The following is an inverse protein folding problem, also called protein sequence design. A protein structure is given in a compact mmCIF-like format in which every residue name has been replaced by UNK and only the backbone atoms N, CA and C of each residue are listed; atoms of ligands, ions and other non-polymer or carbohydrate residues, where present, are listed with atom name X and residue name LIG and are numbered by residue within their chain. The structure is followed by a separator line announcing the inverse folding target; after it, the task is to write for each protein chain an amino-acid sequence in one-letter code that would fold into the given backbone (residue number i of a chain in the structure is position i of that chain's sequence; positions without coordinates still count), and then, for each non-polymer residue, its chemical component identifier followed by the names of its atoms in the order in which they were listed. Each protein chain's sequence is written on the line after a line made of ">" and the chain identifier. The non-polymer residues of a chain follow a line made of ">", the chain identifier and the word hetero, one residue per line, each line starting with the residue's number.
data_IF_173100759900
#
_entry.id   IF_173100759900
#
_cell.length_a   1.000
_cell.length_b   1.000
_cell.length_c   1.000
_cell.angle_alpha   90.00
_cell.angle_beta   90.00
_cell.angle_gamma   90.00
#
_symmetry.space_group_name_H-M   'P 1'
#
loop_
_entity.id
_entity.type
_entity.pdbx_description
1 polymer ?
#
# COMPACT_ATOMS: atom_id res chain seq x y z
N UNK A 1 -2.65 -16.95 -13.98
CA UNK A 1 -1.94 -18.48 -13.40
C UNK A 1 -1.45 -17.93 -11.92
N UNK A 2 -2.29 -18.48 -10.49
CA UNK A 2 -1.95 -17.87 -9.56
C UNK A 2 -0.62 -18.04 -8.69
N UNK A 3 0.75 -17.51 -8.73
CA UNK A 3 1.62 -18.01 -7.77
C UNK A 3 1.55 -16.77 -6.17
N UNK A 4 1.44 -17.66 -5.36
CA UNK A 4 1.62 -16.60 -3.96
C UNK A 4 2.88 -15.93 -3.65
N UNK A 5 3.37 -14.96 -3.22
CA UNK A 5 4.79 -14.37 -2.62
C UNK A 5 4.38 -13.33 -1.44
N UNK A 6 4.23 -13.68 -0.16
CA UNK A 6 4.44 -12.63 0.71
C UNK A 6 5.10 -11.35 0.93
N UNK A 7 4.79 -10.29 1.35
CA UNK A 7 4.93 -9.07 1.69
C UNK A 7 4.78 -8.10 1.49
N UNK A 8 3.68 -7.02 2.21
CA UNK A 8 3.14 -5.37 2.14
C UNK A 8 3.73 -4.44 2.46
N UNK A 9 3.86 -3.41 2.63
CA UNK A 9 4.90 -2.58 2.94
C UNK A 9 4.20 -1.01 3.42
N UNK A 10 4.18 -0.90 5.32
CA UNK A 10 4.02 0.09 5.76
C UNK A 10 2.21 0.07 6.03
N UNK A 11 2.46 0.15 7.28
CA UNK A 11 0.64 0.03 7.51
C UNK A 11 1.11 0.81 8.83
N UNK A 12 1.34 2.33 8.68
CA UNK A 12 1.20 2.99 9.94
C UNK A 12 0.05 2.94 10.65
N UNK A 13 -0.20 3.39 11.99
CA UNK A 13 -1.47 3.05 12.73
C UNK A 13 -0.98 4.17 13.97
N UNK A 14 -1.87 5.35 13.98
CA UNK A 14 -1.20 5.81 15.13
C UNK A 14 -2.82 6.27 16.11
N UNK A 15 -2.52 6.19 17.04
CA UNK A 15 -3.76 7.13 18.51
C UNK A 15 -2.99 6.45 19.46
N UNK A 16 -2.71 7.62 20.19
CA UNK A 16 -2.63 7.53 21.88
C UNK A 16 -2.81 6.67 22.72
N UNK A 17 -1.47 5.92 23.24
CA UNK A 17 -1.14 5.11 24.26
C UNK A 17 -1.39 3.85 24.62
N UNK A 18 -1.25 3.30 22.99
CA UNK A 18 -1.13 1.56 22.90
C UNK A 18 -0.15 1.61 21.79
N UNK A 19 1.44 1.92 21.49
CA UNK A 19 1.95 1.94 20.44
C UNK A 19 1.93 0.77 19.89
N UNK A 20 1.26 -0.04 18.90
CA UNK A 20 1.57 -1.20 17.90
C UNK A 20 1.42 -0.85 16.75
N UNK A 21 3.41 -0.38 16.85
CA UNK A 21 4.28 0.03 15.38
C UNK A 21 4.04 -1.57 14.77
N UNK A 22 3.59 -2.01 13.71
CA UNK A 22 3.82 -3.27 12.40
C UNK A 22 5.02 -3.00 11.29
N UNK A 23 6.20 -2.55 11.87
CA UNK A 23 6.63 -2.76 10.48
C UNK A 23 7.00 -4.14 9.19
N UNK A 24 6.11 -4.40 8.45
CA UNK A 24 6.18 -5.34 7.33
C UNK A 24 7.18 -4.53 6.02
N UNK A 25 8.19 -4.68 6.16
CA UNK A 25 9.34 -4.73 5.02
C UNK A 25 9.11 -5.37 3.54
N UNK A 26 9.04 -4.50 2.80
CA UNK A 26 8.82 -5.60 1.14
C UNK A 26 10.04 -4.66 0.26
N UNK A 27 9.93 -5.54 -0.74
CA UNK A 27 11.18 -5.58 -1.92
C UNK A 27 10.66 -6.62 -2.98
N UNK A 28 9.93 -5.81 -4.29
CA UNK A 28 9.93 -6.60 -4.84
C UNK A 28 11.02 -7.84 -5.65
N UNK A 29 11.77 -7.21 -5.03
CA UNK A 29 13.10 -7.51 -6.70
C UNK A 29 12.00 -7.06 -8.13
N UNK A 30 13.14 -7.58 -9.26
CA UNK A 30 12.52 -7.23 -10.81
C UNK A 30 11.81 -7.96 -10.85
N UNK A 31 10.52 -7.69 -11.40
CA UNK A 31 9.17 -8.23 -11.84
C UNK A 31 9.27 -8.04 -13.24
N UNK A 32 8.86 -9.52 -13.83
CA UNK A 32 8.75 -9.58 -15.12
C UNK A 32 7.73 -9.07 -15.79
N UNK A 33 7.64 -8.73 -17.10
CA UNK A 33 6.62 -8.06 -18.08
C UNK A 33 5.24 -8.80 -18.54
N UNK A 34 5.11 -10.38 -17.78
CA UNK A 34 3.93 -10.67 -17.87
C UNK A 34 3.52 -11.29 -16.79
N UNK A 35 4.54 -11.24 -15.41
CA UNK A 35 3.79 -11.70 -14.71
C UNK A 35 3.09 -11.18 -13.11
N UNK A 36 1.92 -11.77 -12.29
CA UNK A 36 1.76 -11.20 -11.33
C UNK A 36 2.68 -11.65 -10.22
N UNK A 37 2.86 -10.55 -9.50
CA UNK A 37 3.43 -10.50 -7.80
C UNK A 37 2.53 -10.58 -6.58
N UNK A 38 1.92 -11.01 -6.13
CA UNK A 38 0.79 -11.19 -4.89
C UNK A 38 1.76 -11.34 -3.50
N UNK A 39 1.53 -9.99 -2.71
CA UNK A 39 2.03 -9.71 -1.38
C UNK A 39 1.62 -9.53 -0.30
N UNK A 40 1.36 -10.87 0.29
CA UNK A 40 0.78 -10.70 1.66
C UNK A 40 1.33 -10.31 2.91
N UNK A 41 0.58 -9.43 3.61
CA UNK A 41 1.01 -9.00 5.22
C UNK A 41 0.14 -10.03 6.34
N UNK A 42 0.39 -10.84 7.25
CA UNK A 42 -0.50 -11.00 8.13
C UNK A 42 -0.63 -10.29 9.55
N UNK A 43 -1.82 -9.57 10.18
CA UNK A 43 -1.73 -8.54 10.36
C UNK A 43 -2.52 -9.45 11.51
N UNK A 44 -2.12 -8.94 12.75
CA UNK A 44 -2.84 -9.73 14.37
C UNK A 44 -2.76 -8.18 15.46
N UNK A 45 -3.87 -8.35 16.27
CA UNK A 45 -3.50 -7.53 17.38
C UNK A 45 -3.90 -5.88 17.14
N UNK A 46 -4.42 -5.65 15.96
CA UNK A 46 -4.75 -4.01 15.21
C UNK A 46 -6.51 -4.20 16.14
N UNK A 47 -7.30 -5.34 15.08
CA UNK A 47 -8.46 -5.47 15.80
C UNK A 47 -9.56 -4.20 14.09
N UNK A 48 -10.18 -3.34 14.89
CA UNK A 48 -11.25 -2.48 13.74
C UNK A 48 -10.37 -1.40 13.87
N UNK A 49 -10.27 -0.98 12.40
CA UNK A 49 -9.62 0.21 11.83
C UNK A 49 -10.51 1.23 12.49
N UNK A 50 -10.24 2.53 12.69
CA UNK A 50 -11.01 3.80 12.48
C UNK A 50 -10.53 4.90 11.67
N UNK A 51 -11.14 5.68 11.41
CA UNK A 51 -11.13 6.78 10.58
C UNK A 51 -9.76 7.87 10.46
N UNK A 52 -8.58 8.02 9.77
CA UNK A 52 -7.84 8.53 10.27
C UNK A 52 -8.24 10.06 11.05
N UNK A 53 -6.90 10.48 11.85
CA UNK A 53 -7.39 11.25 13.11
C UNK A 53 -8.40 11.64 14.38
N UNK A 54 -8.90 9.87 13.95
CA UNK A 54 -9.49 9.84 15.40
C UNK A 54 -8.70 9.74 16.66
N UNK A 55 -9.22 10.66 18.13
CA UNK A 55 -8.33 10.67 19.29
C UNK A 55 -8.36 9.40 19.79
N UNK A 56 -9.05 8.71 19.76
CA UNK A 56 -9.00 7.20 20.53
C UNK A 56 -8.96 6.06 19.58
N UNK A 57 -8.62 6.49 18.12
CA UNK A 57 -8.76 5.09 17.58
C UNK A 57 -7.59 4.80 16.59
N UNK A 58 -7.40 3.24 16.15
CA UNK A 58 -6.05 2.35 15.17
C UNK A 58 -6.20 3.26 13.64
N UNK A 59 -5.86 3.82 13.16
CA UNK A 59 -6.26 4.11 11.50
C UNK A 59 -5.21 3.81 10.84
N UNK A 60 -5.34 3.47 9.45
CA UNK A 60 -4.37 3.60 8.55
C UNK A 60 -3.71 4.88 8.19
N UNK A 61 -2.66 5.13 8.65
CA UNK A 61 -1.49 6.11 8.26
C UNK A 61 -0.72 6.20 7.02
N UNK A 62 -0.12 5.19 6.82
CA UNK A 62 0.16 5.15 5.56
C UNK A 62 0.82 3.84 5.10
N UNK A 63 1.27 3.66 3.73
CA UNK A 63 1.52 2.47 3.25
C UNK A 63 2.98 3.09 2.37
N UNK A 64 3.65 2.00 2.63
CA UNK A 64 5.18 2.55 1.43
C UNK A 64 5.78 1.35 0.59
N UNK A 65 5.81 1.41 -0.71
CA UNK A 65 6.01 0.66 -1.48
C UNK A 65 7.75 0.71 -1.98
N UNK A 66 8.36 -0.05 -2.24
CA UNK A 66 9.76 -0.34 -3.00
C UNK A 66 9.48 -1.41 -4.10
N UNK A 67 9.31 -1.01 -5.42
CA UNK A 67 9.01 -1.76 -6.09
C UNK A 67 10.50 -1.98 -7.20
N UNK A 68 11.10 -2.78 -8.03
CA UNK A 68 11.96 -2.86 -8.86
C UNK A 68 11.92 -3.11 -10.37
N UNK A 69 11.34 -2.31 -11.22
CA UNK A 69 11.04 -3.08 -12.40
C UNK A 69 11.77 -1.93 -13.42
N UNK A 70 12.02 -1.86 -14.61
CA UNK A 70 12.19 -1.57 -15.74
C UNK A 70 11.04 -1.15 -16.42
N UNK A 71 9.68 -1.58 -16.23
CA UNK A 71 8.45 -1.29 -17.64
C UNK A 71 7.40 -1.02 -16.19
N UNK A 72 7.64 0.16 -15.24
CA UNK A 72 6.43 0.41 -14.47
C UNK A 72 5.05 1.01 -14.64
N UNK A 73 5.04 0.58 -16.08
CA UNK A 73 3.75 1.53 -16.83
C UNK A 73 3.53 0.22 -17.18
N UNK A 74 3.68 -0.90 -17.26
CA UNK A 74 3.11 -2.24 -17.54
C UNK A 74 2.13 -2.73 -15.99
N UNK A 75 2.41 -2.71 -14.91
CA UNK A 75 2.21 -2.57 -13.42
C UNK A 75 0.50 -2.42 -12.92
N UNK A 76 -0.14 -3.24 -12.26
CA UNK A 76 -1.01 -3.07 -11.52
C UNK A 76 -0.91 -3.06 -10.26
N UNK A 77 -0.89 -2.06 -9.52
CA UNK A 77 -0.64 -2.13 -7.96
C UNK A 77 -2.00 -2.03 -6.94
N UNK A 78 -2.23 -2.90 -6.28
CA UNK A 78 -3.59 -3.04 -5.91
C UNK A 78 -3.15 -3.29 -4.27
N UNK A 79 -4.14 -2.65 -3.61
CA UNK A 79 -4.15 -3.28 -2.26
C UNK A 79 -5.66 -3.54 -1.52
N UNK A 80 -5.48 -4.62 -0.79
CA UNK A 80 -6.70 -5.97 -0.58
C UNK A 80 -6.27 -6.00 1.28
N UNK A 81 -7.64 -5.30 1.61
CA UNK A 81 -7.83 -5.93 2.80
C UNK A 81 -8.06 -7.31 3.33
N UNK A 82 -8.00 -7.70 4.79
CA UNK A 82 -8.63 -9.15 4.82
C UNK A 82 -10.03 -9.22 4.74
N UNK A 83 -10.82 -8.20 4.75
CA UNK A 83 -11.98 -8.16 4.40
C UNK A 83 -12.88 -8.41 2.56
N UNK A 84 -11.45 -8.26 1.89
CA UNK A 84 -11.28 -8.08 0.76
C UNK A 84 -12.32 -7.03 0.12
N UNK A 85 -12.06 -5.73 0.30
CA UNK A 85 -11.81 -4.53 0.10
C UNK A 85 -10.74 -3.96 -0.64
N UNK A 86 -10.49 -3.23 -1.92
CA UNK A 86 -9.76 -3.18 -2.76
C UNK A 86 -9.25 -1.74 -3.53
N UNK A 87 -8.12 -1.19 -3.11
CA UNK A 87 -8.01 -0.19 -4.13
C UNK A 87 -6.93 0.37 -4.39
N UNK A 88 -6.84 0.98 -5.55
CA UNK A 88 -5.61 0.96 -6.89
C UNK A 88 -4.59 2.21 -6.13
N UNK A 89 -3.26 1.61 -5.99
CA UNK A 89 -1.97 2.34 -5.26
C UNK A 89 -1.61 2.76 -7.35
N UNK A 90 -1.49 2.58 -7.76
CA UNK A 90 -0.92 2.50 -9.20
C UNK A 90 -1.37 1.26 -10.04
N UNK A 91 -1.77 1.98 -11.60
CA UNK A 91 -2.05 1.29 -12.11
C UNK A 91 -1.51 2.20 -13.70
N UNK A 92 -0.49 1.09 -14.66
CA UNK A 92 -0.16 1.66 -15.96
C UNK A 92 0.83 3.00 -15.99
N UNK A 93 1.11 3.66 -14.84
CA UNK A 93 1.52 4.67 -14.77
C UNK A 93 3.54 4.59 -14.73
N UNK A 94 4.25 5.55 -14.85
CA UNK A 94 5.74 5.19 -15.00
C UNK A 94 6.48 5.29 -16.03
N UNK A 95 5.51 5.75 -17.45
CA UNK A 95 6.21 5.54 -18.44
C UNK A 95 7.68 6.62 -18.71
N UNK A 96 8.82 6.11 -19.44
CA UNK A 96 10.04 6.38 -19.47
C UNK A 96 10.75 6.62 -18.29
N UNK A 97 10.76 6.07 -17.20
CA UNK A 97 11.79 5.41 -16.15
C UNK A 97 11.38 4.30 -15.60
N UNK A 98 11.81 4.24 -14.13
CA UNK A 98 11.95 2.70 -13.94
C UNK A 98 12.04 3.07 -12.08
N UNK A 99 11.15 1.97 -12.04
CA UNK A 99 11.08 1.71 -9.78
C UNK A 99 9.46 2.93 -9.42
N UNK A 100 9.79 2.30 -8.19
CA UNK A 100 8.79 2.98 -7.50
C UNK A 100 10.02 2.45 -5.80
N UNK A 101 10.88 3.71 -5.36
CA UNK A 101 11.78 3.87 -4.44
C UNK A 101 11.03 4.66 -3.16
N UNK A 102 10.64 4.00 -2.18
CA UNK A 102 10.13 4.89 -1.16
C UNK A 102 9.17 5.93 -1.62
N UNK A 103 8.06 5.01 -2.10
CA UNK A 103 7.13 5.88 -2.82
C UNK A 103 5.71 5.66 -1.39
N UNK A 104 5.51 6.38 -1.20
CA UNK A 104 4.33 6.45 0.30
C UNK A 104 3.33 6.76 -0.19
N UNK A 105 1.97 6.26 0.21
CA UNK A 105 0.65 6.30 0.09
C UNK A 105 0.23 6.95 1.54
N UNK A 106 0.26 8.13 1.81
CA UNK A 106 -0.58 8.74 3.08
C UNK A 106 -1.98 8.54 3.17
N UNK A 107 -2.41 8.09 4.29
CA UNK A 107 -3.78 8.39 4.54
C UNK A 107 -4.60 9.56 4.30
N UNK A 108 -3.43 10.64 4.13
CA UNK A 108 -4.17 12.27 3.47
C UNK A 108 -2.75 12.94 2.89
N UNK A 109 -3.21 13.44 1.97
CA UNK A 109 -2.36 14.29 1.33
C UNK A 109 -1.45 13.79 0.19
N UNK A 110 -0.67 14.51 -0.55
CA UNK A 110 -0.22 13.95 -1.68
C UNK A 110 -0.90 14.50 -3.00
N UNK A 111 -0.44 14.56 -4.38
CA UNK A 111 -0.67 14.50 -5.93
C UNK A 111 -1.06 13.10 -5.81
N UNK A 112 -2.03 12.93 -6.99
CA UNK A 112 -2.60 11.74 -7.64
C UNK A 112 -1.05 11.20 -7.98
N UNK A 113 -0.87 9.62 -7.82
CA UNK A 113 0.14 9.24 -9.24
C UNK A 113 -0.02 8.99 -10.07
N UNK A 114 -0.76 9.19 -10.74
CA UNK A 114 -1.13 9.44 -12.39
C UNK A 114 -0.69 10.70 -12.81
N UNK A 115 -0.16 12.13 -11.93
CA UNK A 115 0.37 12.77 -12.57
C UNK A 115 1.56 12.81 -12.09
N UNK A 116 2.48 11.99 -11.96
CA UNK A 116 3.47 11.69 -11.89
C UNK A 116 4.44 11.05 -13.07
N UNK A 117 5.69 10.39 -12.85
CA UNK A 117 6.30 9.82 -14.33
C UNK A 117 7.62 9.06 -13.14
N UNK A 118 8.15 8.09 -13.28
CA UNK A 118 8.85 6.93 -12.93
C UNK A 118 10.11 7.44 -13.06
N UNK A 119 11.30 7.68 -11.83
CA UNK A 119 11.13 6.52 -10.68
C UNK A 119 9.97 7.74 -9.70
N UNK A 120 8.91 6.63 -8.97
CA UNK A 120 8.00 7.39 -8.05
C UNK A 120 8.99 7.32 -6.92
N UNK A 121 8.59 8.42 -6.14
CA UNK A 121 9.19 8.54 -4.79
C UNK A 121 9.17 9.56 -3.74
N UNK A 122 8.98 9.65 -2.77
CA UNK A 122 8.29 10.36 -1.56
C UNK A 122 6.70 9.85 -1.79
N UNK A 123 6.22 11.22 -1.40
CA UNK A 123 4.39 11.05 -1.30
C UNK A 123 3.43 11.02 -2.07
N UNK A 124 2.54 10.19 -2.24
CA UNK A 124 1.71 10.45 -3.61
C UNK A 124 0.49 9.78 -3.54
N UNK A 125 -0.63 10.51 -3.82
CA UNK A 125 -2.32 9.80 -3.48
C UNK A 125 -2.74 8.47 -4.45
N UNK A 126 -3.58 7.64 -4.05
CA UNK A 126 -3.24 6.68 -4.38
C UNK A 126 -3.94 6.84 -5.96
N UNK A 127 -4.18 6.46 -6.83
CA UNK A 127 -4.72 6.60 -8.09
C UNK A 127 -6.41 5.92 -8.00
N UNK A 128 -6.94 4.99 -7.63
CA UNK A 128 -8.38 5.52 -7.01
C UNK A 128 -8.69 4.40 -5.40
N UNK A 129 -9.51 5.50 -5.44
CA UNK A 129 -9.66 5.02 -3.45
C UNK A 129 -8.97 5.76 -2.46
N UNK A 130 -8.68 5.50 -1.08
CA UNK A 130 -8.07 6.16 -0.18
C UNK A 130 -7.51 5.18 0.89
N UNK A 131 -6.53 4.88 1.36
CA UNK A 131 -6.59 4.24 2.98
C UNK A 131 -8.08 4.61 3.79
N UNK A 132 -8.72 5.50 3.80
CA UNK A 132 -10.13 5.85 4.36
C UNK A 132 -10.69 4.57 3.88
N UNK A 133 -10.67 4.04 2.71
CA UNK A 133 -11.70 2.76 2.29
C UNK A 133 -11.69 1.86 3.41
N UNK A 134 -10.71 1.65 4.06
CA UNK A 134 -10.64 0.51 4.89
C UNK A 134 -10.86 0.83 6.65
N UNK A 135 -11.93 2.20 6.51
CA UNK A 135 -12.64 2.95 7.53
C UNK A 135 -13.49 1.78 8.50
N UNK A 136 -13.59 1.47 9.81
CA UNK A 136 -14.47 0.26 9.89
C UNK A 136 -14.02 -1.45 9.89
N UNK A 137 -12.95 -1.54 9.17
CA UNK A 137 -12.68 -2.93 8.99
C UNK A 137 -11.76 -3.40 9.96
N UNK A 138 -11.49 -4.41 10.09
CA UNK A 138 -10.99 -5.36 11.11
C UNK A 138 -9.75 -5.52 10.60
N UNK A 139 -8.62 -4.69 10.66
CA UNK A 139 -7.42 -5.36 10.29
C UNK A 139 -6.46 -6.18 10.04
N UNK A 140 -7.10 -6.99 11.57
CA UNK A 140 -6.58 -8.50 11.54
C UNK A 140 -6.88 -9.26 10.81
N UNK A 141 -6.16 -9.90 9.98
CA UNK A 141 -5.90 -11.07 8.94
C UNK A 141 -5.08 -11.06 7.92
N UNK A 142 -4.94 -11.80 6.61
CA UNK A 142 -4.08 -11.28 5.50
C UNK A 142 -4.33 -10.46 4.47
N UNK A 143 -3.55 -9.43 4.80
CA UNK A 143 -3.94 -8.18 3.19
C UNK A 143 -2.85 -8.38 2.02
N UNK A 144 -3.19 -8.08 1.07
CA UNK A 144 -2.42 -8.75 -0.41
C UNK A 144 -2.04 -7.41 -0.99
#
# INVERSE_FOLDING_TARGET
>A
RKFLLTGLSWLLVTGSDLHAQGSFPFTSGPIPQCDTSAFTANVSGVGVLEPGGSWFGLYLESIEINITSDHPETLEILLTSPQGTTIVLSAFNGAGGQNYTSTLFPWYGGSNITSGSAPFSGSWWPQNGSLGSFDYENANGTWT
#
